data_IF_562500490958
#
_entry.id   IF_562500490958
#
_cell.length_a   1.000
_cell.length_b   1.000
_cell.length_c   1.000
_cell.angle_alpha   90.00
_cell.angle_beta   90.00
_cell.angle_gamma   90.00
#
_symmetry.space_group_name_H-M   'P 1'
#
loop_
_entity.id
_entity.type
_entity.pdbx_description
1 polymer ?
#
# COMPACT_ATOMS: atom_id res chain seq x y z
N UNK A 1 29.45 -0.08 10.69
CA UNK A 1 29.98 0.12 9.76
C UNK A 1 28.74 0.96 8.36
N UNK A 2 29.03 2.10 8.01
CA UNK A 2 27.75 2.38 6.90
C UNK A 2 28.47 2.20 5.53
N UNK A 3 27.78 1.14 4.69
CA UNK A 3 28.35 0.90 3.39
C UNK A 3 27.89 1.79 2.03
N UNK A 4 28.28 3.05 1.47
CA UNK A 4 28.33 3.89 0.52
C UNK A 4 28.26 2.90 -1.05
N UNK A 5 27.45 3.53 -2.17
CA UNK A 5 27.96 2.81 -3.33
C UNK A 5 29.46 3.48 -4.20
N UNK A 6 30.59 2.73 -4.09
CA UNK A 6 31.78 3.81 -5.45
C UNK A 6 31.04 4.10 -6.50
N UNK A 7 31.55 5.41 -6.75
CA UNK A 7 31.33 6.40 -7.72
C UNK A 7 32.42 6.11 -8.55
N UNK A 8 32.51 6.70 -10.13
CA UNK A 8 33.66 7.29 -11.22
C UNK A 8 34.61 7.78 -10.41
N UNK A 9 34.06 8.94 -8.94
CA UNK A 9 34.95 10.21 -8.72
C UNK A 9 35.66 9.39 -7.49
N UNK A 10 35.65 8.19 -6.94
CA UNK A 10 36.29 7.46 -5.90
C UNK A 10 36.85 6.71 -6.70
N UNK A 11 36.25 6.21 -7.68
CA UNK A 11 37.09 5.21 -8.86
C UNK A 11 38.40 5.26 -9.31
N UNK A 12 38.59 6.88 -9.88
CA UNK A 12 39.64 7.39 -9.92
C UNK A 12 40.39 8.25 -8.79
N UNK A 13 39.99 8.66 -8.36
CA UNK A 13 40.63 8.52 -6.71
C UNK A 13 41.52 7.86 -6.53
N UNK A 14 40.60 5.98 -6.05
CA UNK A 14 41.06 5.23 -6.09
C UNK A 14 42.52 4.62 -7.21
N UNK A 15 42.40 4.82 -8.46
CA UNK A 15 43.41 4.71 -9.51
C UNK A 15 44.69 5.48 -9.50
N UNK A 16 44.66 6.57 -9.08
CA UNK A 16 45.34 7.57 -9.11
C UNK A 16 46.32 7.39 -7.64
N UNK A 17 46.16 6.25 -6.69
CA UNK A 17 47.18 5.76 -5.68
C UNK A 17 47.66 4.64 -6.02
N UNK A 18 49.02 4.33 -6.00
CA UNK A 18 50.06 3.62 -5.88
C UNK A 18 49.32 2.01 -5.29
N UNK A 19 49.37 1.25 -6.10
CA UNK A 19 48.84 -0.28 -5.64
C UNK A 19 49.56 -0.62 -3.86
N UNK A 20 50.63 0.13 -3.21
CA UNK A 20 51.41 -0.07 -1.93
C UNK A 20 50.74 0.73 -1.00
N UNK A 21 50.14 1.92 -1.80
CA UNK A 21 49.83 2.55 -0.23
C UNK A 21 48.42 1.92 0.18
N UNK A 22 47.67 1.05 -1.26
CA UNK A 22 46.38 0.89 -0.79
C UNK A 22 46.58 -0.01 0.44
N UNK A 23 47.38 -1.02 0.53
CA UNK A 23 47.76 -2.18 1.85
C UNK A 23 47.65 -0.90 3.08
N UNK A 24 48.69 0.32 3.22
CA UNK A 24 48.70 0.67 4.55
C UNK A 24 47.40 1.68 4.93
N UNK A 25 46.84 2.21 4.00
CA UNK A 25 45.80 2.42 3.72
C UNK A 25 44.25 2.13 4.83
N UNK A 26 44.60 0.73 4.33
CA UNK A 26 43.57 -0.64 4.60
C UNK A 26 42.26 -0.27 3.53
N UNK A 27 42.56 -0.08 2.29
CA UNK A 27 42.06 -0.01 1.22
C UNK A 27 41.24 -1.43 0.83
N UNK A 28 40.46 -1.72 0.23
CA UNK A 28 40.44 -3.05 -0.66
C UNK A 28 41.21 -2.97 -2.21
N UNK A 29 41.47 -4.65 -2.00
CA UNK A 29 42.28 -4.60 -3.09
C UNK A 29 41.99 -4.17 -4.66
N UNK A 30 40.70 -4.43 -5.04
CA UNK A 30 40.02 -4.43 -5.76
C UNK A 30 38.88 -3.46 -5.47
N UNK A 31 37.95 -2.43 -6.30
CA UNK A 31 37.03 -1.54 -5.97
C UNK A 31 36.38 -1.88 -7.53
N UNK A 32 35.49 -2.13 -7.09
CA UNK A 32 34.14 -2.72 -8.43
C UNK A 32 33.51 -1.35 -8.70
N UNK A 33 32.71 -0.96 -9.91
CA UNK A 33 31.98 0.33 -9.89
C UNK A 33 30.29 -0.03 -9.71
N UNK A 34 30.27 0.76 -8.74
CA UNK A 34 28.74 0.22 -8.06
C UNK A 34 29.00 -0.71 -6.68
N UNK A 35 30.46 -1.08 -6.51
CA UNK A 35 30.40 -1.95 -4.87
C UNK A 35 30.42 -1.15 -3.71
N UNK A 36 30.40 -2.08 -2.83
CA UNK A 36 30.13 -1.37 -1.38
C UNK A 36 31.65 -0.86 -0.89
N UNK A 37 31.95 0.65 -0.57
CA UNK A 37 32.99 0.82 0.32
C UNK A 37 32.82 1.16 1.87
N UNK A 38 33.34 0.75 2.40
CA UNK A 38 33.25 1.69 4.36
C UNK A 38 33.31 3.26 4.13
N UNK A 39 32.58 3.83 4.91
CA UNK A 39 32.97 5.31 5.01
C UNK A 39 34.11 6.01 5.51
N UNK A 40 34.61 4.93 6.41
CA UNK A 40 36.24 5.13 7.11
C UNK A 40 37.06 4.90 6.18
N UNK A 41 37.26 4.25 4.88
CA UNK A 41 37.40 3.95 4.02
C UNK A 41 37.88 5.48 3.08
N UNK A 42 36.77 6.16 2.66
CA UNK A 42 36.78 7.04 1.99
C UNK A 42 37.07 8.14 2.64
N UNK A 43 36.90 8.64 4.18
CA UNK A 43 37.76 9.56 4.88
C UNK A 43 39.28 9.00 5.02
N UNK A 44 39.84 7.88 5.27
CA UNK A 44 41.76 7.59 4.82
C UNK A 44 41.91 8.12 3.34
N UNK A 45 41.21 8.11 2.54
CA UNK A 45 41.22 8.37 0.91
C UNK A 45 41.23 9.60 1.12
N UNK A 46 40.24 10.09 1.40
CA UNK A 46 40.27 11.76 1.29
C UNK A 46 41.13 12.67 2.46
N UNK A 47 42.22 12.06 3.33
CA UNK A 47 42.72 12.57 4.11
C UNK A 47 44.38 12.70 3.13
N UNK A 48 44.55 11.41 2.49
CA UNK A 48 45.92 10.98 1.78
C UNK A 48 45.71 12.40 0.20
N UNK A 49 44.48 12.50 0.17
CA UNK A 49 44.82 13.13 -1.32
C UNK A 49 44.38 14.54 -0.85
N UNK A 50 44.61 14.81 -0.14
CA UNK A 50 44.63 16.27 0.83
C UNK A 50 45.99 16.56 0.90
N UNK A 51 46.85 15.73 1.16
CA UNK A 51 48.50 15.94 1.31
C UNK A 51 49.17 15.95 -0.21
N UNK A 52 47.98 15.78 -1.30
CA UNK A 52 48.63 15.88 -3.11
C UNK A 52 48.16 17.00 -3.63
N UNK A 53 49.04 18.26 -4.03
CA UNK A 53 48.77 18.83 -4.61
C UNK A 53 47.88 18.69 -5.76
N UNK A 54 48.64 17.80 -6.92
CA UNK A 54 48.20 17.83 -7.97
C UNK A 54 46.55 17.53 -8.31
N UNK A 55 46.24 16.33 -7.28
CA UNK A 55 44.68 16.32 -7.14
C UNK A 55 43.80 16.84 -6.21
N UNK A 56 44.22 17.92 -5.58
CA UNK A 56 43.51 19.37 -4.61
C UNK A 56 43.55 20.37 -6.12
N UNK A 57 44.41 20.55 -7.08
CA UNK A 57 43.85 21.48 -7.97
C UNK A 57 42.92 20.91 -9.03
N UNK A 58 42.86 19.42 -9.23
CA UNK A 58 41.79 18.78 -10.20
C UNK A 58 39.92 18.82 -9.02
N UNK A 59 40.45 18.90 -7.60
CA UNK A 59 38.96 19.16 -7.15
C UNK A 59 38.90 20.72 -6.83
N UNK A 60 39.31 21.89 -7.25
CA UNK A 60 39.16 23.05 -7.18
C UNK A 60 37.79 23.54 -6.82
N UNK A 61 36.83 23.08 -7.64
CA UNK A 61 35.47 23.69 -7.31
C UNK A 61 34.56 23.39 -5.70
N UNK A 62 35.56 22.53 -4.76
CA UNK A 62 34.92 22.39 -3.50
C UNK A 62 35.68 22.52 -2.40
N UNK A 63 35.16 22.28 -0.96
CA UNK A 63 35.66 23.46 -0.19
C UNK A 63 36.51 22.28 0.29
N UNK A 64 36.06 20.61 0.67
CA UNK A 64 36.74 19.51 0.82
C UNK A 64 36.90 18.11 -0.14
N UNK A 65 37.59 17.55 -0.29
CA UNK A 65 38.45 16.52 -0.95
C UNK A 65 36.96 15.49 -0.93
N UNK A 66 36.63 14.99 0.96
CA UNK A 66 35.85 14.21 1.28
C UNK A 66 34.59 14.66 0.50
N UNK A 67 34.20 16.02 0.47
CA UNK A 67 32.99 16.90 0.19
C UNK A 67 32.94 16.24 -1.75
N UNK A 68 34.09 16.26 -1.91
CA UNK A 68 34.00 15.55 -3.21
C UNK A 68 33.77 14.64 -3.77
N UNK A 69 34.26 13.71 -2.71
CA UNK A 69 33.98 11.76 -3.41
C UNK A 69 32.63 11.83 -3.32
N UNK A 70 32.31 12.27 -1.87
CA UNK A 70 30.95 11.78 -1.16
C UNK A 70 29.73 12.20 -2.39
N UNK A 71 29.83 13.54 -3.09
CA UNK A 71 28.47 13.72 -3.95
C UNK A 71 28.26 12.73 -4.77
N UNK A 72 27.35 12.75 -4.87
CA UNK A 72 26.51 11.43 -5.78
C UNK A 72 26.23 10.19 -4.97
N UNK A 73 27.21 10.08 -3.76
CA UNK A 73 27.37 8.74 -3.32
C UNK A 73 25.62 8.73 -2.55
N UNK A 74 25.72 7.22 -2.63
CA UNK A 74 24.01 6.80 -1.96
C UNK A 74 24.62 5.71 -1.10
N UNK A 75 23.87 5.58 -0.03
CA UNK A 75 24.06 4.08 1.08
C UNK A 75 23.65 2.42 0.27
N UNK A 76 24.51 1.83 0.42
CA UNK A 76 24.63 1.03 -0.40
C UNK A 76 23.92 -0.39 0.75
N UNK A 77 22.53 -0.56 0.45
CA UNK A 77 21.82 -1.80 0.83
C UNK A 77 21.65 -2.89 0.28
N UNK A 78 22.40 -3.82 0.58
CA UNK A 78 22.97 -5.12 -0.09
C UNK A 78 21.11 -5.62 -0.29
N UNK A 79 21.35 -6.53 -1.50
CA UNK A 79 20.39 -6.79 -2.07
C UNK A 79 19.70 -7.87 -1.24
N UNK A 80 18.19 -7.98 -0.76
CA UNK A 80 17.26 -8.84 -0.35
C UNK A 80 17.77 -10.16 -0.56
N UNK A 81 17.81 -10.80 0.17
CA UNK A 81 18.17 -12.41 0.25
C UNK A 81 17.47 -12.91 -0.81
N UNK A 82 17.88 -13.90 -1.70
CA UNK A 82 16.86 -14.63 -2.36
C UNK A 82 16.03 -15.34 -2.05
N UNK A 83 14.59 -14.70 -1.85
CA UNK A 83 13.63 -15.91 -1.26
C UNK A 83 13.64 -17.49 -1.27
N UNK A 84 13.26 -18.01 -0.10
CA UNK A 84 13.59 -19.55 -0.04
C UNK A 84 12.76 -20.04 -1.49
N UNK A 85 13.36 -21.08 -2.07
CA UNK A 85 12.52 -22.23 -3.19
C UNK A 85 10.85 -22.59 -1.90
N UNK A 86 10.22 -22.38 -3.23
CA UNK A 86 8.90 -22.71 -1.81
C UNK A 86 8.71 -24.35 -2.05
N UNK A 87 8.26 -24.83 -0.59
CA UNK A 87 8.87 -25.77 -0.12
C UNK A 87 7.57 -27.00 -1.49
N UNK A 88 8.00 -28.12 -1.74
CA UNK A 88 7.30 -29.06 -2.51
C UNK A 88 6.21 -29.63 -1.61
N UNK A 89 5.75 -29.30 -0.50
CA UNK A 89 4.49 -29.39 -0.02
C UNK A 89 3.57 -28.19 -0.07
N UNK A 90 3.77 -27.44 -0.28
CA UNK A 90 3.26 -25.67 -0.64
C UNK A 90 2.94 -25.94 -2.06
N UNK A 91 3.54 -26.16 -3.08
CA UNK A 91 3.28 -26.28 -4.53
C UNK A 91 2.10 -27.43 -4.62
N UNK A 92 2.11 -28.74 -4.05
CA UNK A 92 1.25 -29.65 -3.84
C UNK A 92 -0.16 -29.26 -3.45
N UNK A 93 -0.09 -28.81 -2.74
CA UNK A 93 -1.85 -27.87 -1.89
C UNK A 93 -1.91 -26.59 -2.80
N UNK A 94 -0.98 -26.00 -3.38
CA UNK A 94 -1.49 -25.28 -4.57
C UNK A 94 -1.73 -25.56 -6.26
N UNK A 95 -1.07 -26.53 -6.45
CA UNK A 95 -1.63 -27.44 -7.56
C UNK A 95 -3.25 -28.11 -6.87
N UNK A 96 -2.89 -29.04 -6.03
CA UNK A 96 -4.65 -29.20 -5.47
C UNK A 96 -6.02 -28.37 -5.68
N UNK A 97 -5.49 -27.26 -4.88
CA UNK A 97 -6.26 -26.28 -4.87
C UNK A 97 -6.61 -25.56 -6.26
N UNK A 98 -5.78 -25.37 -6.75
CA UNK A 98 -6.01 -24.65 -8.34
C UNK A 98 -6.79 -26.12 -9.58
N UNK A 99 -6.45 -27.14 -9.49
CA UNK A 99 -7.44 -28.34 -10.12
C UNK A 99 -8.29 -28.45 -9.14
N UNK A 100 -9.62 -28.75 -7.98
CA UNK A 100 -10.30 -28.26 -7.75
C UNK A 100 -10.88 -26.73 -8.79
N UNK A 101 -10.67 -26.07 -7.97
CA UNK A 101 -10.78 -24.55 -8.64
C UNK A 101 -11.37 -24.84 -10.00
N UNK A 102 -10.62 -25.43 -11.15
CA UNK A 102 -10.17 -25.45 -11.97
C UNK A 102 -11.70 -26.60 -12.91
N UNK A 103 -11.94 -28.02 -11.82
CA UNK A 103 -12.73 -28.80 -12.08
C UNK A 103 -14.52 -28.13 -11.67
N UNK A 104 -14.64 -27.31 -10.52
CA UNK A 104 -15.36 -26.45 -10.43
C UNK A 104 -16.08 -25.31 -11.80
N UNK A 105 -14.85 -25.04 -11.97
CA UNK A 105 -15.14 -24.11 -13.51
C UNK A 105 -15.50 -25.07 -14.49
N UNK A 106 -15.58 -26.06 -14.57
CA UNK A 106 -15.47 -26.94 -15.78
C UNK A 106 -17.17 -27.74 -15.01
N UNK A 107 -17.28 -27.97 -14.48
CA UNK A 107 -18.43 -28.59 -14.05
C UNK A 107 -20.04 -27.33 -13.67
N UNK A 108 -19.24 -25.67 -14.05
CA UNK A 108 -20.32 -24.45 -14.63
C UNK A 108 -20.46 -24.31 -15.41
N UNK A 109 -19.50 -24.89 -16.62
CA UNK A 109 -19.47 -24.75 -18.14
C UNK A 109 -20.62 -26.18 -18.64
N UNK A 110 -20.28 -27.22 -18.14
CA UNK A 110 -21.47 -28.17 -18.63
C UNK A 110 -22.62 -28.24 -17.99
N UNK A 111 -23.07 -27.43 -17.03
CA UNK A 111 -24.79 -27.45 -16.20
C UNK A 111 -24.90 -25.77 -16.23
N UNK A 112 -25.62 -25.25 -16.99
CA UNK A 112 -26.30 -24.05 -16.88
C UNK A 112 -26.64 -23.72 -15.29
N UNK A 113 -27.19 -24.86 -14.63
CA UNK A 113 -28.31 -25.02 -14.15
C UNK A 113 -27.16 -25.18 -12.57
N UNK A 114 -26.23 -25.24 -12.56
CA UNK A 114 -25.14 -25.46 -11.32
C UNK A 114 -24.98 -24.47 -10.60
N UNK A 115 -25.43 -24.90 -9.28
CA UNK A 115 -25.23 -24.34 -8.19
C UNK A 115 -24.60 -24.46 -7.58
N UNK A 116 -23.55 -23.97 -7.00
CA UNK A 116 -22.20 -23.77 -6.01
C UNK A 116 -22.73 -24.59 -4.58
N UNK A 117 -22.15 -25.42 -3.61
CA UNK A 117 -22.59 -26.05 -2.99
C UNK A 117 -21.56 -24.60 -1.58
N UNK A 118 -22.99 -24.34 -0.47
CA UNK A 118 -22.50 -23.16 -0.20
C UNK A 118 -21.53 -23.63 1.04
N UNK A 119 -21.17 -24.68 1.37
CA UNK A 119 -20.34 -25.10 2.55
C UNK A 119 -19.02 -25.24 2.06
N UNK A 120 -18.40 -24.75 0.50
CA UNK A 120 -17.47 -24.30 -0.38
C UNK A 120 -17.14 -23.12 -0.84
N UNK A 121 -17.99 -22.49 -0.62
CA UNK A 121 -18.05 -20.85 -0.85
C UNK A 121 -17.31 -20.40 0.11
N UNK A 122 -15.80 -19.78 -0.48
CA UNK A 122 -14.94 -18.79 0.32
C UNK A 122 -15.07 -17.69 0.61
N UNK A 123 -15.39 -17.69 1.96
CA UNK A 123 -16.41 -16.20 2.69
C UNK A 123 -15.50 -14.75 2.54
N UNK A 124 -14.13 -14.89 1.50
CA UNK A 124 -13.89 -13.73 1.20
C UNK A 124 -13.71 -13.56 -0.43
N UNK A 125 -13.99 -14.83 -1.47
CA UNK A 125 -14.46 -14.56 -2.54
C UNK A 125 -15.49 -13.52 -2.94
N UNK A 126 -15.75 -12.40 -3.36
CA UNK A 126 -16.91 -11.70 -3.88
C UNK A 126 -17.67 -11.87 -4.21
N UNK A 127 -18.85 -12.33 -3.79
CA UNK A 127 -20.19 -12.75 -4.78
C UNK A 127 -20.41 -11.68 -5.81
N UNK A 128 -19.48 -11.38 -6.79
CA UNK A 128 -20.19 -10.41 -7.81
C UNK A 128 -21.07 -11.32 -8.91
N UNK A 129 -22.47 -11.77 -8.38
CA UNK A 129 -23.18 -12.24 -8.80
C UNK A 129 -23.35 -11.30 -9.89
N UNK A 130 -23.78 -11.51 -10.90
CA UNK A 130 -24.44 -10.59 -12.28
C UNK A 130 -26.01 -10.01 -11.91
N UNK A 131 -27.02 -10.30 -10.68
CA UNK A 131 -27.88 -9.71 -10.01
C UNK A 131 -27.27 -9.42 -8.72
N UNK A 132 -27.86 -8.23 -8.55
CA UNK A 132 -27.19 -7.52 -7.50
C UNK A 132 -28.06 -7.52 -6.02
N UNK A 133 -28.52 -8.58 -5.57
CA UNK A 133 -29.49 -8.92 -4.73
C UNK A 133 -29.03 -9.89 -3.27
N UNK A 134 -27.76 -9.62 -3.65
CA UNK A 134 -27.61 -10.87 -2.59
C UNK A 134 -26.19 -9.75 -1.95
N UNK A 135 -26.32 -9.88 -0.14
CA UNK A 135 -25.62 -8.78 0.66
C UNK A 135 -26.40 -8.31 1.58
N UNK A 136 -27.69 -7.49 0.92
CA UNK A 136 -28.22 -6.53 2.15
C UNK A 136 -29.09 -7.50 2.68
N UNK A 137 -29.87 -8.66 2.59
CA UNK A 137 -30.34 -8.90 3.62
C UNK A 137 -30.01 -9.74 5.17
N UNK A 138 -28.29 -10.63 5.19
CA UNK A 138 -27.63 -10.64 6.33
C UNK A 138 -27.55 -9.46 7.21
N UNK A 139 -26.64 -8.66 6.17
CA UNK A 139 -26.33 -7.18 7.41
C UNK A 139 -27.47 -6.14 7.71
N UNK A 140 -28.48 -6.94 7.26
CA UNK A 140 -29.90 -5.75 7.54
C UNK A 140 -30.62 -6.75 8.92
N UNK A 141 -30.76 -8.18 8.37
CA UNK A 141 -31.09 -8.90 9.87
C UNK A 141 -30.09 -8.72 11.17
N UNK A 142 -28.51 -8.56 10.88
CA UNK A 142 -27.95 -8.50 12.17
C UNK A 142 -28.05 -6.64 12.30
N UNK A 143 -27.94 -6.21 11.59
CA UNK A 143 -28.45 -4.51 12.25
C UNK A 143 -29.81 -4.77 13.15
N UNK A 144 -31.03 -5.12 12.32
CA UNK A 144 -31.96 -5.14 13.73
C UNK A 144 -32.18 -6.00 14.40
N UNK A 145 -31.25 -6.67 14.54
CA UNK A 145 -30.99 -7.51 15.93
C UNK A 145 -30.37 -7.22 16.87
N UNK A 146 -28.74 -6.21 16.35
CA UNK A 146 -28.25 -5.63 17.62
C UNK A 146 -28.79 -4.58 17.88
N UNK A 147 -29.75 -3.91 16.72
CA UNK A 147 -30.61 -2.73 17.83
C UNK A 147 -31.70 -2.90 18.38
N UNK A 148 -32.38 -4.26 18.10
CA UNK A 148 -33.49 -5.05 19.14
C UNK A 148 -33.07 -5.19 20.18
N UNK A 149 -32.10 -5.82 20.51
CA UNK A 149 -31.42 -6.23 21.66
C UNK A 149 -30.41 -5.66 22.95
N UNK A 150 -29.90 -4.04 21.91
CA UNK A 150 -29.59 -3.04 23.38
C UNK A 150 -30.75 -2.59 23.40
N UNK A 151 -31.75 -2.30 22.21
CA UNK A 151 -33.12 -1.41 23.08
C UNK A 151 -33.82 -2.62 24.33
N UNK A 152 -33.90 -3.46 24.37
CA UNK A 152 -34.23 -4.67 25.11
C UNK A 152 -33.93 -4.55 26.76
N UNK A 153 -32.21 -4.51 26.39
CA UNK A 153 -30.86 -4.66 27.23
C UNK A 153 -31.55 -3.45 28.08
N UNK A 154 -31.51 -2.25 27.31
CA UNK A 154 -31.40 -0.84 28.13
C UNK A 154 -32.82 -0.54 29.00
N UNK A 155 -33.51 -0.90 28.03
CA UNK A 155 -35.11 -1.08 28.68
C UNK A 155 -35.16 -1.45 30.25
N UNK A 156 -34.60 -2.76 29.72
CA UNK A 156 -35.23 -3.46 31.06
C UNK A 156 -33.67 -3.32 32.36
N UNK A 157 -32.73 -2.68 31.64
CA UNK A 157 -31.14 -2.51 32.71
C UNK A 157 -32.09 -1.00 33.35
N UNK A 158 -32.40 -0.07 32.88
CA UNK A 158 -33.12 0.87 33.20
C UNK A 158 -34.11 0.53 34.05
N UNK A 159 -35.51 -0.21 34.21
CA UNK A 159 -36.62 -0.64 34.69
C UNK A 159 -35.74 -1.61 35.80
N UNK A 160 -34.63 -1.99 35.99
CA UNK A 160 -33.90 -3.47 36.67
C UNK A 160 -33.30 -2.01 37.78
N UNK A 161 -32.86 -0.72 37.41
CA UNK A 161 -32.10 0.16 38.25
C UNK A 161 -33.11 0.91 38.84
N UNK A 162 -34.58 1.53 38.72
CA UNK A 162 -35.08 2.00 39.09
C UNK A 162 -36.14 1.01 39.81
N UNK A 163 -35.87 0.03 39.74
CA UNK A 163 -36.65 -0.95 40.90
C UNK A 163 -35.78 -1.66 42.11
N UNK A 164 -34.72 -1.92 41.75
CA UNK A 164 -33.83 -1.89 42.96
C UNK A 164 -32.93 -0.73 43.80
N UNK A 165 -33.37 0.46 43.11
CA UNK A 165 -32.84 1.68 44.14
C UNK A 165 -33.68 2.46 44.24
N UNK A 166 -33.67 3.67 45.94
CA UNK A 166 -34.71 4.35 45.98
C UNK A 166 -34.62 5.52 45.57
N UNK A 167 -35.93 5.84 44.72
CA UNK A 167 -35.85 6.89 43.64
C UNK A 167 -36.92 7.65 44.48
N UNK A 168 -36.70 8.99 44.14
CA UNK A 168 -37.58 10.55 45.25
C UNK A 168 -39.27 9.98 44.34
N UNK A 169 -39.79 10.50 45.44
CA UNK A 169 -41.43 10.33 45.69
C UNK A 169 -42.23 10.69 44.00
N UNK A 170 -41.16 11.44 43.06
CA UNK A 170 -41.54 12.23 41.95
C UNK A 170 -41.46 10.77 40.59
N UNK A 171 -41.04 9.78 40.94
CA UNK A 171 -40.64 8.60 40.15
C UNK A 171 -41.35 7.31 41.03
N UNK A 172 -42.11 7.65 41.95
CA UNK A 172 -42.57 6.23 42.94
C UNK A 172 -43.31 5.44 42.02
N UNK A 173 -43.89 5.96 40.81
CA UNK A 173 -45.29 5.42 40.03
C UNK A 173 -44.45 4.60 38.81
N UNK A 174 -44.96 2.99 39.31
CA UNK A 174 -44.56 1.89 38.04
C UNK A 174 -44.34 2.32 36.68
N UNK A 175 -46.06 3.01 36.44
CA UNK A 175 -45.65 3.75 35.46
C UNK A 175 -44.68 4.94 34.61
N UNK A 176 -44.41 5.93 35.38
CA UNK A 176 -43.34 6.71 35.32
C UNK A 176 -41.94 5.49 35.01
N UNK A 177 -41.30 4.78 35.68
CA UNK A 177 -40.22 4.12 35.44
C UNK A 177 -40.56 3.38 33.94
N UNK A 178 -41.64 2.68 34.13
CA UNK A 178 -41.76 1.98 32.79
C UNK A 178 -41.28 3.07 31.25
N UNK A 179 -42.41 4.44 31.56
CA UNK A 179 -42.19 5.55 30.32
C UNK A 179 -40.65 6.46 30.73
N UNK A 180 -40.19 6.08 31.50
CA UNK A 180 -38.43 6.56 31.88
C UNK A 180 -37.52 5.23 30.98
N UNK A 181 -37.61 4.42 31.24
CA UNK A 181 -36.76 3.37 30.38
C UNK A 181 -37.11 3.08 28.85
N UNK A 182 -38.85 3.08 28.54
CA UNK A 182 -38.64 3.51 27.64
C UNK A 182 -38.31 4.55 26.85
N UNK A 183 -38.27 5.76 26.82
CA UNK A 183 -37.69 7.01 26.45
C UNK A 183 -36.09 7.02 26.66
N UNK A 184 -35.51 5.81 27.76
CA UNK A 184 -34.07 5.59 27.17
C UNK A 184 -33.49 4.76 26.29
N UNK A 185 -34.66 3.54 26.11
CA UNK A 185 -34.43 2.41 24.67
C UNK A 185 -34.48 2.92 24.04
N UNK A 186 -35.45 4.07 23.28
CA UNK A 186 -35.64 4.70 22.35
C UNK A 186 -34.48 5.62 21.93
N UNK A 187 -34.15 6.94 22.82
CA UNK A 187 -32.83 7.62 22.32
C UNK A 187 -31.59 6.37 22.36
N UNK A 188 -31.47 5.45 22.62
CA UNK A 188 -30.37 4.37 22.37
C UNK A 188 -30.86 3.94 20.52
N UNK A 189 -31.86 3.46 20.41
CA UNK A 189 -32.52 3.11 19.02
C UNK A 189 -32.01 4.30 18.15
N UNK A 190 -32.23 5.67 18.49
CA UNK A 190 -31.95 6.53 17.63
C UNK A 190 -30.28 7.04 17.65
N UNK A 191 -29.53 6.79 18.74
CA UNK A 191 -28.11 7.15 18.71
C UNK A 191 -27.42 6.03 17.64
N UNK A 192 -27.86 4.78 17.45
CA UNK A 192 -26.95 3.75 16.88
C UNK A 192 -27.29 3.45 15.32
N UNK A 193 -28.82 3.88 14.98
CA UNK A 193 -29.51 4.51 13.43
C UNK A 193 -28.32 5.57 12.82
N UNK A 194 -28.30 6.97 13.74
CA UNK A 194 -27.43 7.32 13.46
C UNK A 194 -25.71 7.47 12.86
N UNK A 195 -25.52 6.15 14.06
CA UNK A 195 -23.95 5.65 13.79
C UNK A 195 -24.26 4.51 12.14
N UNK A 196 -25.31 3.97 12.45
CA UNK A 196 -25.44 3.57 11.22
C UNK A 196 -25.62 4.48 9.60
N UNK A 197 -26.39 5.27 9.63
CA UNK A 197 -26.30 6.47 8.72
C UNK A 197 -24.58 7.31 8.10
N UNK A 198 -24.18 7.54 9.54
CA UNK A 198 -23.35 8.00 9.46
C UNK A 198 -21.71 7.25 8.63
N UNK A 199 -22.33 5.60 9.00
CA UNK A 199 -21.37 4.68 8.34
C UNK A 199 -21.57 4.93 6.89
N UNK A 200 -22.78 4.48 6.57
CA UNK A 200 -23.09 4.76 5.22
C UNK A 200 -22.70 5.66 4.52
N UNK A 201 -22.71 6.70 4.76
CA UNK A 201 -22.11 8.09 4.18
C UNK A 201 -20.98 7.83 4.11
N UNK A 202 -20.36 7.94 4.43
CA UNK A 202 -18.86 7.52 4.91
C UNK A 202 -18.08 6.43 3.79
N UNK A 203 -18.99 5.36 3.74
CA UNK A 203 -18.84 4.29 2.92
C UNK A 203 -18.78 4.50 1.20
N UNK A 204 -19.55 5.15 0.96
CA UNK A 204 -20.58 5.78 -0.37
C UNK A 204 -19.46 6.95 -0.80
N UNK A 205 -19.42 7.89 -0.11
CA UNK A 205 -17.82 8.58 -0.45
C UNK A 205 -17.05 8.27 -0.66
N UNK A 206 -16.43 6.66 0.60
CA UNK A 206 -15.54 6.29 -0.32
C UNK A 206 -15.44 5.48 -1.45
N UNK A 207 -16.28 4.95 -1.65
CA UNK A 207 -16.81 4.27 -3.28
C UNK A 207 -16.81 5.29 -4.29
N UNK A 208 -17.43 6.41 -3.84
CA UNK A 208 -17.42 7.83 -4.84
C UNK A 208 -15.72 7.95 -5.66
N UNK A 209 -15.00 7.99 -4.54
CA UNK A 209 -13.67 8.41 -4.76
C UNK A 209 -13.54 7.38 -5.42
N UNK A 210 -13.41 5.88 -5.00
CA UNK A 210 -12.60 4.77 -6.12
C UNK A 210 -13.47 4.80 -7.37
N UNK A 211 -15.19 5.04 -7.67
CA UNK A 211 -15.21 5.03 -8.70
C UNK A 211 -14.78 6.03 -9.82
N UNK A 212 -14.47 7.23 -9.25
CA UNK A 212 -13.46 8.58 -9.70
C UNK A 212 -12.56 7.78 -10.22
N UNK A 213 -11.68 6.83 -9.54
CA UNK A 213 -10.38 6.62 -9.93
C UNK A 213 -10.44 5.46 -11.26
N UNK A 214 -11.15 5.48 -12.61
CA UNK A 214 -11.08 5.10 -12.96
C UNK A 214 -10.09 4.62 -14.08
N UNK A 215 -9.06 3.16 -13.76
CA UNK A 215 -8.01 2.94 -14.86
C UNK A 215 -8.38 2.92 -15.86
N UNK A 216 -8.06 3.63 -16.95
CA UNK A 216 -7.84 3.53 -18.14
C UNK A 216 -6.76 2.64 -18.71
N UNK A 217 -7.29 1.10 -18.92
CA UNK A 217 -6.04 0.37 -19.54
C UNK A 217 -6.44 0.32 -21.10
N UNK A 218 -5.62 0.94 -21.25
CA UNK A 218 -5.19 0.76 -22.71
C UNK A 218 -4.20 -0.30 -23.14
N UNK A 219 -4.95 -0.99 -24.08
CA UNK A 219 -4.22 -2.31 -24.72
C UNK A 219 -3.64 -1.84 -25.98
N UNK A 220 -1.94 -2.07 -25.31
CA UNK A 220 -1.06 -1.83 -26.17
C UNK A 220 -1.39 -3.74 -27.35
N UNK A 221 -1.51 -3.70 -28.57
CA UNK A 221 -1.59 -4.69 -29.60
C UNK A 221 -0.50 -5.61 -29.56
N UNK A 222 -0.59 -6.33 -30.05
CA UNK A 222 0.36 -7.45 -30.23
C UNK A 222 2.08 -6.54 -30.78
N UNK A 223 2.95 -6.93 -30.01
CA UNK A 223 4.40 -6.67 -30.15
C UNK A 223 4.76 -7.76 -31.55
N UNK A 224 5.04 -7.73 -32.78
CA UNK A 224 5.30 -8.51 -33.87
C UNK A 224 5.68 -7.84 -35.12
N UNK A 225 6.58 -7.42 -35.28
CA UNK A 225 7.32 -6.73 -36.54
C UNK A 225 7.86 -5.50 -36.15
N UNK A 226 8.63 -5.26 -37.54
CA UNK A 226 9.89 -4.15 -37.50
C UNK A 226 9.54 -2.83 -38.42
N UNK A 227 9.32 -1.52 -37.73
CA UNK A 227 10.19 -0.90 -38.71
C UNK A 227 10.46 0.68 -37.80
N UNK A 228 11.38 1.17 -38.70
CA UNK A 228 12.10 2.46 -38.34
C UNK A 228 10.83 3.80 -38.66
N UNK A 229 10.65 4.77 -37.40
CA UNK A 229 11.52 6.13 -37.76
C UNK A 229 11.33 7.53 -36.83
N UNK A 230 12.00 7.90 -36.00
CA UNK A 230 12.24 8.99 -35.73
C UNK A 230 10.82 10.21 -35.34
N UNK A 231 10.70 10.65 -34.07
CA UNK A 231 11.25 12.33 -34.09
C UNK A 231 10.98 13.17 -32.67
N UNK A 232 11.68 13.96 -32.28
CA UNK A 232 11.97 14.47 -30.95
C UNK A 232 11.34 15.01 -30.25
N UNK A 233 11.34 15.49 -28.74
CA UNK A 233 10.47 16.10 -28.20
C UNK A 233 10.46 16.32 -26.65
N UNK A 234 11.73 17.05 -26.02
CA UNK A 234 11.61 16.81 -24.36
C UNK A 234 11.06 17.84 -23.66
N UNK A 235 10.29 17.38 -22.65
CA UNK A 235 10.16 18.38 -21.50
C UNK A 235 9.67 17.26 -20.43
N UNK A 236 10.39 17.95 -18.88
CA UNK A 236 11.01 17.48 -18.06
C UNK A 236 9.86 17.64 -16.86
N UNK A 237 9.57 16.71 -16.02
CA UNK A 237 9.54 16.91 -14.48
C UNK A 237 8.53 16.29 -13.89
N UNK A 238 8.13 14.89 -13.56
CA UNK A 238 7.23 14.39 -12.43
C UNK A 238 7.65 13.02 -12.15
N UNK A 239 7.83 12.73 -10.91
CA UNK A 239 7.95 11.43 -10.51
C UNK A 239 7.14 10.50 -10.83
N UNK A 240 7.66 9.53 -11.53
CA UNK A 240 6.43 8.25 -12.25
C UNK A 240 7.65 7.00 -11.35
N UNK A 241 6.26 7.00 -9.95
CA UNK A 241 6.40 5.50 -9.50
C UNK A 241 6.07 3.89 -10.59
N UNK A 242 7.32 3.41 -10.69
CA UNK A 242 7.18 2.66 -12.13
C UNK A 242 6.51 1.60 -11.03
N UNK A 243 5.43 0.64 -11.12
CA UNK A 243 5.08 -0.68 -10.14
C UNK A 243 4.59 -1.54 -11.82
N UNK A 244 5.92 -2.72 -12.15
CA UNK A 244 5.89 -3.91 -12.47
C UNK A 244 5.24 -4.85 -12.14
N UNK A 245 3.73 -5.25 -12.99
CA UNK A 245 3.30 -6.35 -12.67
C UNK A 245 2.91 -7.47 -13.60
N UNK A 246 3.45 -8.47 -13.91
CA UNK A 246 3.64 -9.49 -14.38
C UNK A 246 2.30 -9.99 -14.56
N UNK A 247 1.55 -10.06 -15.55
CA UNK A 247 -0.12 -10.87 -15.48
C UNK A 247 0.16 -12.45 -15.74
N UNK A 248 -0.80 -12.93 -15.26
CA UNK A 248 -0.87 -14.43 -15.35
C UNK A 248 -0.57 -15.03 -16.92
N UNK A 249 -0.71 -14.15 -17.95
CA UNK A 249 -0.64 -14.61 -19.26
C UNK A 249 0.82 -14.16 -19.81
N UNK A 250 1.99 -13.76 -19.29
CA UNK A 250 3.08 -13.34 -19.71
C UNK A 250 2.98 -11.65 -20.48
N UNK A 251 1.54 -11.13 -20.34
CA UNK A 251 1.83 -9.59 -20.80
C UNK A 251 2.53 -9.02 -19.73
N UNK A 252 3.29 -7.37 -20.03
CA UNK A 252 3.85 -6.99 -19.19
C UNK A 252 2.97 -5.50 -18.95
N UNK A 253 2.17 -5.10 -18.34
CA UNK A 253 1.23 -4.06 -18.35
C UNK A 253 2.00 -2.51 -17.79
N UNK A 254 1.94 -1.43 -18.30
CA UNK A 254 2.62 -0.37 -17.99
C UNK A 254 1.13 0.47 -17.40
N UNK A 255 1.25 0.41 -16.01
CA UNK A 255 0.00 1.59 -15.15
C UNK A 255 1.03 2.59 -14.87
N UNK A 256 0.35 3.71 -15.55
CA UNK A 256 0.47 5.04 -15.64
C UNK A 256 -0.04 5.80 -14.45
N UNK A 257 -0.40 5.89 -13.26
CA UNK A 257 -1.30 6.30 -12.49
C UNK A 257 -1.16 7.84 -12.22
N UNK A 258 -1.21 8.69 -13.03
CA UNK A 258 -1.50 10.01 -13.17
C UNK A 258 -2.62 10.10 -11.97
N UNK A 259 -2.42 11.41 -10.83
CA UNK A 259 -2.76 11.98 -9.83
C UNK A 259 -3.44 13.02 -10.65
N UNK A 260 -4.81 14.00 -11.06
CA UNK A 260 -4.78 14.89 -10.92
C UNK A 260 -5.33 15.60 -9.45
N UNK A 261 -4.19 16.76 -9.05
CA UNK A 261 -4.78 17.62 -8.16
C UNK A 261 -5.57 18.65 -8.84
N UNK A 262 -6.41 18.83 -8.25
CA UNK A 262 -7.33 20.42 -8.76
C UNK A 262 -6.84 21.63 -7.64
N UNK A 263 -6.04 21.84 -8.77
CA UNK A 263 -5.39 23.11 -8.11
C UNK A 263 -6.41 24.17 -7.42
N UNK A 264 -6.21 25.15 -6.62
CA UNK A 264 -7.01 25.85 -5.79
C UNK A 264 -6.89 27.57 -6.53
N UNK A 265 -7.12 27.92 -7.36
CA UNK A 265 -6.56 29.24 -7.74
C UNK A 265 -8.16 29.76 -8.27
N UNK A 266 -8.78 31.01 -8.15
CA UNK A 266 -7.72 32.19 -7.43
C UNK A 266 -9.25 33.00 -7.35
N UNK A 267 -9.50 34.17 -7.01
CA UNK A 267 -10.44 35.52 -6.64
C UNK A 267 -9.50 36.18 -7.49
N UNK A 268 -10.52 37.00 -8.45
CA UNK A 268 -10.47 38.41 -8.80
C UNK A 268 -11.61 38.52 -9.50
N UNK A 269 -12.35 39.68 -9.28
CA UNK A 269 -13.43 40.49 -9.71
C UNK A 269 -13.31 41.26 -10.85
N UNK A 270 -15.13 41.57 -11.46
CA UNK A 270 -15.34 42.66 -11.97
C UNK A 270 -16.43 42.38 -12.45
N UNK A 271 -17.29 43.75 -12.14
CA UNK A 271 -18.79 44.02 -12.86
C UNK A 271 -20.09 43.41 -11.75
#
# INVERSE_FOLDING_TARGET
MVLLYTTERILAAFEAISASRHEELGLPTTLEAQGPIAHEQLIRLARYLQTDTEYKDQASHTPTILSYLLHGTKVYVPPPPKKPEPSAEYLASKARLLAATEQESYKRLLNPNYQPNADHADPHTSPYTSDGHVEEDTLTISLVSSVFISVLVTGFAVYAALTRFPTPEILASEAAKVLLGLFAALGVAVAESFLYWTYIEKVDRAKVKERAVRERKVVIGAVGEVDKAVDEGVEIGTEKEEIWGKGVNGGVRRRVREKWEKGRDGEDVSL
#
